data_IF_507750233467
#
_entry.id   IF_507750233467
#
_cell.length_a   1.000
_cell.length_b   1.000
_cell.length_c   1.000
_cell.angle_alpha   90.00
_cell.angle_beta   90.00
_cell.angle_gamma   90.00
#
_symmetry.space_group_name_H-M   'P 1'
#
loop_
_entity.id
_entity.type
_entity.pdbx_description
1 polymer ?
#
# COMPACT_ATOMS: atom_id res chain seq x y z
N UNK A 1 -7.92 -10.01 5.94
CA UNK A 1 -7.72 -9.14 4.65
C UNK A 1 -8.98 -8.81 4.54
N UNK A 2 -9.14 -7.31 5.16
CA UNK A 2 -10.21 -6.53 4.94
C UNK A 2 -9.77 -5.40 3.95
N UNK A 3 -11.01 -4.36 2.98
CA UNK A 3 -10.29 -4.28 1.78
C UNK A 3 -11.35 -2.49 1.95
N UNK A 4 -11.01 -1.57 2.04
CA UNK A 4 -11.52 -0.59 2.51
C UNK A 4 -11.49 0.78 0.96
N UNK A 5 -12.04 2.15 1.15
CA UNK A 5 -11.94 2.94 0.09
C UNK A 5 -10.71 3.76 0.55
N UNK A 6 -9.72 3.37 -0.68
CA UNK A 6 -8.32 4.05 0.02
C UNK A 6 -9.32 6.13 -0.66
N UNK A 7 -8.29 6.69 0.26
CA UNK A 7 -8.62 8.64 -0.16
C UNK A 7 -8.51 8.70 -1.61
N UNK A 8 -9.38 9.26 -2.07
CA UNK A 8 -9.40 9.90 -3.31
C UNK A 8 -8.37 10.61 -3.72
N UNK A 9 -8.09 11.95 -2.48
CA UNK A 9 -6.88 12.39 -2.52
C UNK A 9 -5.12 11.81 -2.53
N UNK A 10 -5.67 10.68 -1.83
CA UNK A 10 -4.01 9.84 -1.90
C UNK A 10 -3.94 8.91 -3.45
N UNK A 11 -5.16 8.41 -3.96
CA UNK A 11 -5.13 7.80 -5.32
C UNK A 11 -4.69 8.81 -6.11
N UNK A 12 -5.18 10.09 -6.42
CA UNK A 12 -5.05 11.52 -7.52
C UNK A 12 -3.43 11.48 -7.26
N UNK A 13 -3.06 11.86 -5.69
CA UNK A 13 -0.83 12.34 -5.82
C UNK A 13 -0.56 10.71 -6.30
N UNK A 14 -0.89 9.54 -6.11
CA UNK A 14 -0.36 8.18 -6.83
C UNK A 14 -0.37 8.65 -7.82
N UNK A 15 -1.31 8.67 -8.82
CA UNK A 15 -1.90 8.76 -10.34
C UNK A 15 -0.66 9.60 -10.84
N UNK A 16 -0.61 10.65 -10.20
CA UNK A 16 0.36 12.10 -10.74
C UNK A 16 1.80 11.73 -10.44
N UNK A 17 2.53 10.79 -9.76
CA UNK A 17 3.60 10.15 -9.64
C UNK A 17 4.02 11.04 -8.12
N UNK A 18 3.17 11.96 -7.58
CA UNK A 18 3.57 12.71 -6.77
C UNK A 18 3.90 11.82 -4.84
N UNK A 19 3.60 10.61 -4.79
CA UNK A 19 4.02 9.99 -3.47
C UNK A 19 5.38 9.48 -3.62
N UNK A 20 6.39 9.66 -2.93
CA UNK A 20 7.49 9.45 -2.08
C UNK A 20 7.80 7.71 -2.22
N UNK A 21 7.31 7.12 -3.10
CA UNK A 21 7.28 5.37 -2.86
C UNK A 21 8.79 5.05 -2.98
N UNK A 22 9.80 5.35 -3.63
CA UNK A 22 10.82 4.90 -4.00
C UNK A 22 11.79 5.39 -3.12
N UNK A 23 11.27 6.79 -1.71
CA UNK A 23 12.61 7.28 -1.37
C UNK A 23 12.52 6.50 -0.05
N UNK A 24 13.01 6.80 0.82
CA UNK A 24 12.91 6.11 2.60
C UNK A 24 11.97 6.05 2.82
N UNK A 25 12.21 4.99 3.96
CA UNK A 25 10.41 5.06 4.23
C UNK A 25 9.96 5.61 5.11
N UNK A 26 11.12 7.00 5.92
CA UNK A 26 10.77 7.74 6.58
C UNK A 26 10.09 9.09 6.34
N UNK A 27 10.47 9.62 4.69
CA UNK A 27 10.09 10.19 3.95
C UNK A 27 8.30 9.82 3.94
N UNK A 28 8.22 9.08 2.92
CA UNK A 28 7.10 8.15 3.04
C UNK A 28 6.23 8.20 4.22
N UNK A 29 6.51 8.05 4.84
CA UNK A 29 5.63 8.26 6.17
C UNK A 29 5.04 9.50 6.75
N UNK A 30 6.25 10.43 6.28
CA UNK A 30 6.05 12.08 7.06
C UNK A 30 5.12 12.41 5.79
N UNK A 31 5.25 12.24 4.93
CA UNK A 31 4.48 12.77 3.65
C UNK A 31 2.88 12.31 3.91
N UNK A 32 3.00 10.81 4.55
CA UNK A 32 1.77 10.55 4.25
C UNK A 32 0.47 10.77 5.96
N UNK A 33 1.80 10.99 6.95
CA UNK A 33 0.66 11.73 7.94
C UNK A 33 1.13 13.36 7.78
N UNK A 34 1.64 14.17 7.17
CA UNK A 34 1.54 15.33 7.12
C UNK A 34 0.50 16.26 6.09
N UNK A 35 0.12 15.23 5.27
CA UNK A 35 -0.32 15.76 3.92
C UNK A 35 -1.63 15.02 3.27
N UNK A 36 -1.80 13.66 4.32
CA UNK A 36 -3.26 12.82 4.06
C UNK A 36 -3.75 12.10 5.57
N UNK A 37 -2.99 12.85 6.60
CA UNK A 37 -3.46 12.92 8.09
C UNK A 37 -3.50 11.27 9.01
N UNK A 38 -2.71 10.58 7.86
CA UNK A 38 -2.30 9.11 8.72
C UNK A 38 -1.92 9.04 9.90
N UNK A 39 -2.02 8.25 10.49
CA UNK A 39 -1.72 7.70 11.83
C UNK A 39 0.10 7.35 11.92
N UNK A 40 0.95 7.32 12.82
CA UNK A 40 1.89 6.84 12.73
C UNK A 40 2.58 5.50 12.65
N UNK A 41 1.18 4.25 13.08
CA UNK A 41 1.00 2.88 12.77
C UNK A 41 0.91 3.10 11.14
N UNK A 42 -0.05 3.09 10.53
CA UNK A 42 -0.91 3.27 9.81
C UNK A 42 0.28 3.66 8.23
N UNK A 43 0.81 5.09 8.41
CA UNK A 43 2.45 5.61 7.91
C UNK A 43 3.17 4.41 7.42
N UNK A 44 3.66 3.91 8.86
CA UNK A 44 4.59 2.67 8.39
C UNK A 44 4.13 1.54 8.20
N UNK A 45 3.17 1.32 8.34
CA UNK A 45 2.69 -0.59 7.98
C UNK A 45 2.35 -0.70 5.71
N UNK A 46 2.57 0.62 5.22
CA UNK A 46 2.30 0.81 3.72
C UNK A 46 3.43 -0.18 3.39
N UNK A 47 2.86 -1.19 2.76
CA UNK A 47 4.15 -2.37 1.88
C UNK A 47 4.65 -1.59 0.49
N UNK A 48 3.11 -1.54 -0.18
CA UNK A 48 3.10 -1.67 -1.71
C UNK A 48 1.87 -0.76 -1.69
N UNK A 49 2.28 0.20 -3.10
CA UNK A 49 0.94 1.06 -3.93
C UNK A 49 0.62 0.44 -5.21
N UNK A 50 0.06 0.04 -5.58
CA UNK A 50 -1.00 -0.54 -6.87
C UNK A 50 -0.51 -1.49 -7.57
N UNK A 51 -0.89 -1.92 -8.53
CA UNK A 51 -0.21 -3.04 -9.77
C UNK A 51 1.38 -2.57 -10.21
N UNK A 52 1.29 -1.20 -10.45
CA UNK A 52 2.40 -0.37 -10.81
C UNK A 52 3.01 0.47 -9.50
N UNK A 53 4.20 0.03 -9.20
CA UNK A 53 4.90 0.90 -8.27
C UNK A 53 5.37 2.23 -8.20
N UNK A 54 4.96 2.81 -9.28
CA UNK A 54 5.05 4.39 -9.64
C UNK A 54 3.25 4.97 -9.50
N UNK A 55 2.94 4.31 -10.26
CA UNK A 55 1.61 5.71 -10.02
C UNK A 55 0.11 4.45 -9.83
N UNK A 56 0.27 3.56 -9.16
CA UNK A 56 -0.82 2.10 -8.63
C UNK A 56 -1.66 3.45 -7.68
N UNK A 57 -2.88 2.96 -7.97
CA UNK A 57 -3.75 3.35 -6.71
C UNK A 57 -4.40 2.70 -5.99
N UNK A 58 -4.05 1.40 -5.88
CA UNK A 58 -4.60 0.62 -4.59
C UNK A 58 -3.18 0.84 -3.15
N UNK A 59 -3.55 0.29 -1.98
CA UNK A 59 -2.46 0.11 -0.82
C UNK A 59 -2.52 -0.84 -0.09
N UNK A 60 -1.17 -1.23 -0.13
CA UNK A 60 -1.07 -2.40 0.68
C UNK A 60 -0.84 -2.34 2.12
N UNK A 61 -1.74 -2.57 2.90
CA UNK A 61 -1.31 -2.24 4.49
C UNK A 61 -0.84 -3.63 5.70
N UNK A 62 0.15 -3.56 5.97
CA UNK A 62 0.34 -4.44 7.54
C UNK A 62 0.10 -4.09 8.48
N UNK A 63 -1.60 -4.51 8.83
CA UNK A 63 -2.31 -4.23 10.22
C UNK A 63 -2.14 -5.12 11.46
N UNK A 64 -1.07 -6.17 11.15
CA UNK A 64 -1.29 -6.95 12.26
C UNK A 64 -0.25 -6.76 13.31
N UNK A 65 -0.75 -6.87 14.71
CA UNK A 65 0.18 -6.75 15.87
C UNK A 65 1.18 -7.73 16.22
N UNK A 66 2.32 -7.25 16.76
CA UNK A 66 4.00 -8.07 17.50
C UNK A 66 3.28 -9.14 18.08
N UNK A 67 2.20 -8.78 18.82
CA UNK A 67 1.52 -9.74 20.08
C UNK A 67 0.73 -11.14 19.22
N UNK A 68 0.36 -11.10 17.98
CA UNK A 68 -0.06 -12.04 17.25
C UNK A 68 0.00 -12.71 16.71
N UNK A 69 1.17 -11.40 15.96
CA UNK A 69 2.20 -12.24 14.65
C UNK A 69 2.83 -12.20 15.04
N UNK A 70 4.26 -13.36 14.41
CA UNK A 70 5.34 -13.26 14.37
C UNK A 70 6.18 -12.23 13.00
N UNK A 71 6.67 -11.31 13.14
CA UNK A 71 6.87 -10.00 12.27
C UNK A 71 8.24 -10.50 11.81
N UNK A 72 9.00 -11.32 12.26
CA UNK A 72 10.39 -11.86 11.35
C UNK A 72 9.65 -12.72 10.42
N UNK A 73 9.17 -14.30 10.54
CA UNK A 73 8.45 -14.88 9.73
C UNK A 73 7.31 -14.05 8.56
N UNK A 74 6.53 -13.00 9.22
CA UNK A 74 5.77 -12.45 8.23
C UNK A 74 6.95 -11.23 7.08
N UNK A 75 8.27 -11.01 7.62
CA UNK A 75 8.67 -10.39 7.01
C UNK A 75 9.59 -10.98 6.09
N UNK A 76 9.81 -12.33 6.00
CA UNK A 76 10.51 -13.15 5.22
C UNK A 76 9.24 -13.79 3.98
N UNK A 77 8.72 -13.42 4.26
CA UNK A 77 7.24 -13.58 2.82
C UNK A 77 6.98 -12.24 2.77
N UNK A 78 7.13 -11.02 3.10
CA UNK A 78 6.37 -10.08 2.51
C UNK A 78 6.52 -10.10 1.07
N UNK A 79 7.52 -10.03 0.44
CA UNK A 79 7.79 -9.41 -1.03
C UNK A 79 7.09 -10.43 -1.72
N UNK A 80 6.69 -12.14 -1.38
CA UNK A 80 5.53 -12.76 -1.91
C UNK A 80 4.25 -11.85 -2.12
N UNK A 81 4.26 -11.59 -1.00
CA UNK A 81 2.57 -11.09 -0.60
C UNK A 81 2.68 -10.36 -1.61
N UNK A 82 3.53 -9.37 -2.03
CA UNK A 82 3.60 -7.73 -2.08
C UNK A 82 3.39 -8.11 -3.66
N UNK A 83 4.25 -9.12 -4.69
CA UNK A 83 4.09 -9.63 -5.41
C UNK A 83 2.77 -10.09 -6.27
N UNK A 84 1.85 -10.98 -5.15
CA UNK A 84 0.76 -11.74 -5.19
C UNK A 84 -0.03 -10.36 -5.09
N UNK A 85 -0.26 -9.54 -4.54
CA UNK A 85 -1.27 -7.96 -4.33
C UNK A 85 -0.77 -7.18 -5.71
N UNK A 86 0.45 -7.42 -6.39
CA UNK A 86 0.45 -6.30 -7.61
C UNK A 86 0.05 -7.04 -8.72
N UNK A 87 0.07 -8.51 -8.36
CA UNK A 87 -0.86 -9.20 -9.69
C UNK A 87 -2.30 -9.53 -9.49
N UNK A 88 -2.53 -9.57 -8.83
CA UNK A 88 -4.34 -9.90 -8.56
C UNK A 88 -4.56 -8.43 -9.07
N UNK A 89 -4.07 -6.96 -8.44
CA UNK A 89 -4.61 -5.85 -8.33
C UNK A 89 -4.53 -5.31 -9.84
N UNK A 90 -3.95 -5.99 -10.75
CA UNK A 90 -3.60 -5.80 -12.16
C UNK A 90 -4.66 -6.48 -13.04
N UNK A 91 -4.86 -7.87 -12.58
CA UNK A 91 -5.75 -8.28 -13.25
C UNK A 91 -6.91 -8.18 -13.12
N UNK A 92 -7.44 -7.75 -11.75
CA UNK A 92 -8.57 -7.90 -10.59
C UNK A 92 -9.82 -8.57 -11.54
N UNK A 93 -10.94 -8.82 -10.16
CA UNK A 93 -11.71 -10.17 -10.33
C UNK A 93 -12.77 -10.42 -11.04
N UNK A 94 -12.94 -9.19 -11.15
CA UNK A 94 -14.71 -8.73 -12.03
C UNK A 94 -14.98 -8.81 -13.61
N UNK A 95 -13.47 -8.51 -13.94
CA UNK A 95 -13.65 -7.82 -15.74
C UNK A 95 -12.22 -8.48 -15.96
N UNK A 96 -11.24 -8.73 -15.52
CA UNK A 96 -10.09 -9.22 -15.94
C UNK A 96 -9.05 -7.80 -16.35
N UNK A 97 -9.77 -6.58 -15.51
CA UNK A 97 -9.36 -4.84 -15.52
C UNK A 97 -8.37 -4.59 -14.37
N UNK A 98 -7.67 -4.13 -14.49
CA UNK A 98 -7.19 -3.43 -13.27
C UNK A 98 -7.99 -2.52 -11.93
N UNK A 99 -7.65 -3.24 -10.71
CA UNK A 99 -8.31 -2.77 -9.74
C UNK A 99 -7.74 -1.02 -9.59
N UNK A 100 -9.05 -0.33 -8.82
CA UNK A 100 -8.34 1.41 -8.66
C UNK A 100 -9.41 1.35 -7.02
N UNK A 101 -8.38 2.39 -6.36
CA UNK A 101 -8.56 3.07 -5.04
C UNK A 101 -9.25 2.22 -4.08
N UNK A 102 -8.39 0.84 -4.17
CA UNK A 102 -8.88 0.21 -2.72
C UNK A 102 -7.78 -0.33 -1.99
#
# INVERSE_FOLDING_TARGET
LAAEPLEPLLAAHAEAGRVPVHGPKAELAAYLKGTHGWDALAARSLWALGADAHTGTNALLDDCLPSEVDKALLGAVREHIVQGFRWGAREGPLCDEPMRNV
#
